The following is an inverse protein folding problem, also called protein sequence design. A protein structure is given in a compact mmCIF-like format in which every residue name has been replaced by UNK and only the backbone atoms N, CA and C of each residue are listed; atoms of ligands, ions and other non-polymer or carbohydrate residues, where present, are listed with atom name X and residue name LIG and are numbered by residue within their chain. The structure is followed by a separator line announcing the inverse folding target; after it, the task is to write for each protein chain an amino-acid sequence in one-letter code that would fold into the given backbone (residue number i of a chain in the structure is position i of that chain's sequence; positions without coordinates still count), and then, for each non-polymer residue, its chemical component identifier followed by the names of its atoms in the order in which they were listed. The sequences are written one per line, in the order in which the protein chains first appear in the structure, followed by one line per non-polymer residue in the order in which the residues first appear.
data_IF_825304596099
#
_entry.id   IF_825304596099
#
_cell.length_a   1.000
_cell.length_b   1.000
_cell.length_c   1.000
_cell.angle_alpha   90.00
_cell.angle_beta   90.00
_cell.angle_gamma   90.00
#
_symmetry.space_group_name_H-M   'P 1'
#
loop_
_entity.id
_entity.type
_entity.pdbx_description
1 polymer ?
#
# COMPACT_ATOMS: atom_id res chain seq x y z
N UNK A 1 8.79 -5.45 1.88
CA UNK A 1 7.37 -5.14 3.00
C UNK A 1 6.44 -4.77 2.13
N UNK A 2 6.11 -3.80 1.16
CA UNK A 2 5.67 -3.23 0.58
C UNK A 2 3.99 -3.76 0.31
N UNK A 3 4.13 -4.99 -0.07
CA UNK A 3 2.70 -5.69 -0.24
C UNK A 3 2.24 -6.22 1.33
N UNK A 4 3.04 -6.88 1.96
CA UNK A 4 2.69 -7.25 3.07
C UNK A 4 2.04 -5.96 4.23
N UNK A 5 2.48 -4.99 4.26
CA UNK A 5 1.60 -3.92 5.15
C UNK A 5 0.56 -3.22 3.81
N UNK A 6 0.89 -3.06 3.00
CA UNK A 6 -0.65 -2.44 1.98
C UNK A 6 -2.42 -2.70 3.14
N UNK A 7 -2.66 -3.58 3.43
CA UNK A 7 -3.70 -3.70 4.03
C UNK A 7 -4.01 -2.71 5.01
N UNK A 8 -3.12 -2.06 6.06
CA UNK A 8 -2.87 -0.61 6.75
C UNK A 8 -2.60 0.33 6.17
N UNK A 9 -2.10 0.34 5.00
CA UNK A 9 -1.65 1.90 4.50
C UNK A 9 -3.17 1.90 3.32
N UNK A 10 -4.04 1.09 3.16
CA UNK A 10 -4.86 1.49 1.99
C UNK A 10 -6.03 0.21 3.41
N UNK A 11 -6.63 0.72 3.70
CA UNK A 11 -7.85 -0.12 4.78
C UNK A 11 -9.21 -0.21 4.35
N UNK A 12 -9.80 0.45 3.27
CA UNK A 12 -10.66 0.25 2.33
C UNK A 12 -10.69 -0.66 1.43
N UNK A 13 -11.88 -0.99 0.58
CA UNK A 13 -11.89 -2.17 -0.35
C UNK A 13 -11.95 -1.06 -1.44
N UNK A 14 -12.50 0.07 -1.50
CA UNK A 14 -12.44 1.31 -2.87
C UNK A 14 -10.84 1.82 -2.59
N UNK A 15 -9.82 1.72 -1.72
CA UNK A 15 -8.66 2.11 -1.77
C UNK A 15 -8.13 1.56 -3.01
N UNK A 16 -8.11 0.27 -3.09
CA UNK A 16 -7.46 -0.10 -4.42
C UNK A 16 -7.78 0.01 -5.73
N UNK A 17 -9.27 0.08 -6.01
CA UNK A 17 -9.88 0.96 -7.41
C UNK A 17 -8.88 2.17 -7.63
N UNK A 18 -7.88 2.77 -6.93
CA UNK A 18 -7.40 3.87 -7.45
C UNK A 18 -5.75 3.35 -8.14
N UNK A 19 -5.30 2.21 -7.71
CA UNK A 19 -3.79 1.47 -7.74
C UNK A 19 -4.12 1.63 -9.71
N UNK A 20 -3.16 2.55 -10.51
CA UNK A 20 -2.59 2.38 -11.49
C UNK A 20 -3.28 3.39 -11.86
N UNK A 21 -4.09 4.45 -11.54
CA UNK A 21 -4.99 5.42 -12.03
C UNK A 21 -4.72 6.72 -10.81
N UNK A 22 -5.46 7.98 -11.34
CA UNK A 22 -5.36 9.04 -10.76
C UNK A 22 -3.53 9.27 -9.67
N UNK A 23 -3.38 8.89 -10.15
CA UNK A 23 -1.62 9.19 -9.86
C UNK A 23 -1.40 8.50 -8.74
N UNK A 24 -1.92 7.47 -8.57
CA UNK A 24 -1.48 6.21 -7.57
C UNK A 24 -0.95 5.01 -7.92
N UNK A 25 0.46 4.43 -7.20
CA UNK A 25 0.87 3.40 -7.63
C UNK A 25 0.23 2.16 -7.87
N UNK A 26 0.67 1.43 -8.80
CA UNK A 26 0.81 -0.06 -9.02
C UNK A 26 2.12 -1.31 -8.51
N UNK A 27 2.87 -0.29 -9.54
CA UNK A 27 4.03 -1.40 -8.92
C UNK A 27 5.05 -0.90 -8.19
N UNK A 28 5.37 -2.07 -7.52
CA UNK A 28 6.57 -2.17 -6.55
C UNK A 28 8.23 -1.29 -7.13
N UNK A 29 8.20 -0.46 -7.18
CA UNK A 29 9.27 0.68 -7.94
C UNK A 29 9.89 2.00 -7.34
N UNK A 30 10.81 2.05 -7.92
CA UNK A 30 11.39 3.61 -7.12
C UNK A 30 11.60 4.14 -8.28
N UNK A 31 11.81 5.88 -8.12
CA UNK A 31 12.46 6.66 -9.25
C UNK A 31 12.72 7.91 -8.64
N UNK A 32 13.19 8.41 -9.11
CA UNK A 32 13.82 10.05 -9.35
C UNK A 32 12.71 11.11 -10.19
N UNK A 33 11.58 12.01 -9.50
CA UNK A 33 10.76 12.76 -9.87
C UNK A 33 9.90 12.53 -10.31
N UNK A 34 9.57 10.82 -11.02
CA UNK A 34 8.54 10.68 -11.44
C UNK A 34 7.35 10.55 -10.40
N UNK A 35 5.80 10.33 -11.38
CA UNK A 35 4.95 9.95 -10.36
C UNK A 35 4.00 8.67 -10.25
N UNK A 36 4.63 7.68 -11.09
CA UNK A 36 3.67 6.10 -11.19
C UNK A 36 4.78 5.40 -10.41
N UNK A 37 6.10 5.37 -9.81
CA UNK A 37 6.40 4.42 -9.33
C UNK A 37 5.73 4.40 -7.47
N UNK A 38 6.03 3.35 -6.86
CA UNK A 38 5.36 3.33 -5.46
C UNK A 38 6.59 4.30 -4.84
N UNK A 39 7.35 4.84 -4.78
CA UNK A 39 8.27 5.87 -4.32
C UNK A 39 9.08 6.97 -5.50
N UNK A 40 9.02 7.88 -4.74
CA UNK A 40 9.22 8.62 -5.53
C UNK A 40 10.51 9.52 -4.81
N UNK A 41 11.43 10.32 -5.52
CA UNK A 41 12.55 10.73 -5.01
C UNK A 41 12.71 12.06 -5.73
N UNK A 42 12.08 13.24 -4.82
CA UNK A 42 12.06 14.69 -5.31
C UNK A 42 13.19 15.15 -5.58
N UNK A 43 13.09 16.06 -6.75
CA UNK A 43 14.90 16.56 -6.48
C UNK A 43 14.80 18.10 -5.84
N UNK A 44 14.42 17.26 -4.15
CA UNK A 44 14.68 18.08 -3.07
C UNK A 44 16.15 18.06 -2.66
N UNK A 45 16.57 19.15 -1.78
CA UNK A 45 18.35 19.06 -1.43
C UNK A 45 18.47 19.26 0.08
N UNK A 46 19.16 19.53 0.44
CA UNK A 46 19.87 20.11 1.98
C UNK A 46 18.54 19.30 3.00
N UNK A 47 17.92 20.50 3.99
CA UNK A 47 17.00 19.80 4.36
C UNK A 47 15.45 19.34 3.99
N UNK A 48 15.22 19.84 2.86
CA UNK A 48 14.13 19.14 2.06
C UNK A 48 14.15 18.08 1.31
N UNK A 49 15.51 17.46 1.24
CA UNK A 49 15.77 15.80 0.85
C UNK A 49 14.68 15.08 1.64
N UNK A 50 14.26 14.40 0.99
CA UNK A 50 13.25 13.14 1.22
C UNK A 50 12.55 12.03 0.02
N UNK A 51 12.01 11.04 0.46
CA UNK A 51 11.83 9.78 -0.51
C UNK A 51 9.69 10.14 -0.06
N UNK A 52 8.88 9.73 -1.01
CA UNK A 52 7.62 10.09 -1.05
C UNK A 52 7.30 8.75 -1.39
N UNK A 53 6.53 7.93 0.04
CA UNK A 53 6.01 6.23 -0.53
C UNK A 53 4.39 7.42 -0.69
N UNK A 54 4.09 6.60 -1.97
CA UNK A 54 2.68 7.22 -2.35
C UNK A 54 1.74 6.17 -2.71
N UNK A 55 1.76 5.19 -1.89
CA UNK A 55 0.36 3.93 -1.76
C UNK A 55 -0.29 4.80 -0.89
N UNK A 56 0.00 5.20 0.31
CA UNK A 56 -1.10 5.22 2.08
C UNK A 56 -2.32 6.42 1.12
N UNK A 57 -3.49 5.53 1.43
CA UNK A 57 -4.47 6.59 1.67
C UNK A 57 -4.30 7.12 2.78
N UNK A 58 -5.47 8.10 2.59
CA UNK A 58 -5.78 9.41 3.49
C UNK A 58 -6.42 8.97 4.68
N UNK A 59 -7.20 7.36 4.98
CA UNK A 59 -8.35 6.92 5.58
C UNK A 59 -7.59 5.97 6.60
N UNK A 60 -5.80 5.59 6.54
CA UNK A 60 -5.21 4.76 7.38
C UNK A 60 -5.28 5.13 8.14
N UNK A 61 -5.20 4.23 9.51
CA UNK A 61 -4.44 4.46 10.59
C UNK A 61 -2.98 4.81 10.88
N UNK A 62 -2.82 6.39 11.01
CA UNK A 62 -1.55 7.14 10.69
C UNK A 62 -0.46 6.22 11.87
N UNK A 63 -0.65 5.98 12.98
CA UNK A 63 0.12 5.34 14.26
C UNK A 63 0.64 3.74 13.28
N UNK A 64 -0.41 3.13 12.51
CA UNK A 64 -0.08 2.06 12.38
C UNK A 64 0.94 1.88 11.03
N UNK A 65 0.00 2.88 10.39
CA UNK A 65 1.09 3.36 9.02
C UNK A 65 2.27 3.47 9.28
N UNK A 66 2.72 4.25 10.06
CA UNK A 66 4.46 5.22 10.39
C UNK A 66 4.99 3.90 11.22
N UNK A 67 4.69 2.98 12.55
CA UNK A 67 5.57 1.97 12.79
C UNK A 67 5.56 1.07 11.64
N UNK A 68 4.70 0.33 11.08
CA UNK A 68 5.03 -0.64 9.94
C UNK A 68 6.14 0.05 9.15
N UNK A 69 5.83 1.43 8.65
CA UNK A 69 7.21 1.90 7.89
C UNK A 69 8.32 2.34 8.19
N UNK A 70 8.19 2.55 9.56
CA UNK A 70 9.55 2.84 10.65
C UNK A 70 10.50 1.13 10.55
N UNK A 71 9.55 0.31 11.00
CA UNK A 71 10.27 -1.13 10.84
C UNK A 71 11.01 -1.64 9.51
N UNK A 72 9.69 -1.31 8.15
CA UNK A 72 10.56 -1.64 6.82
C UNK A 72 11.92 -0.93 6.86
N UNK A 73 11.93 0.01 7.03
CA UNK A 73 12.70 1.12 6.65
C UNK A 73 14.10 0.63 7.27
N UNK A 74 13.46 0.38 8.95
CA UNK A 74 15.48 -0.07 9.81
C UNK A 74 15.39 -1.92 9.20
N UNK A 75 14.17 -2.01 9.45
CA UNK A 75 15.15 -3.64 8.67
C UNK A 75 15.85 -3.69 7.42
N UNK A 76 15.08 -2.55 6.13
CA UNK A 76 16.15 -2.55 5.17
C UNK A 76 17.45 -1.89 5.18
N UNK A 77 18.02 -1.01 6.27
CA UNK A 77 18.63 -0.49 6.43
C UNK A 77 19.86 -1.51 7.35
N UNK A 78 19.14 -2.06 8.40
CA UNK A 78 19.83 -3.37 8.90
C UNK A 78 20.44 -4.64 8.13
N UNK A 79 19.65 -4.98 7.68
CA UNK A 79 19.65 -6.36 6.97
C UNK A 79 20.84 -5.70 5.34
N UNK A 80 21.11 -4.18 5.21
CA UNK A 80 21.74 -4.25 3.84
C UNK A 80 21.26 -4.50 2.75
N UNK A 81 20.32 -4.15 2.57
CA UNK A 81 19.52 -5.33 1.57
C UNK A 81 19.65 -4.16 0.31
N UNK A 82 19.92 -4.62 -0.86
CA UNK A 82 20.34 -4.43 -1.90
C UNK A 82 19.29 -3.28 -2.54
N UNK A 83 19.22 -2.00 -3.17
CA UNK A 83 18.37 -1.39 -4.06
C UNK A 83 18.54 -1.68 -5.26
N UNK A 84 16.78 -2.00 -5.68
CA UNK A 84 16.67 -2.16 -7.11
C UNK A 84 16.51 -1.33 -7.95
N UNK A 85 17.47 -1.55 -9.30
CA UNK A 85 17.75 -0.23 -10.23
C UNK A 85 15.90 0.54 -10.01
N UNK A 86 16.12 2.21 -10.82
CA UNK A 86 15.30 2.98 -10.62
C UNK A 86 14.43 2.96 -11.58
N UNK A 87 13.47 2.71 -11.78
CA UNK A 87 12.25 2.53 -13.21
C UNK A 87 11.84 4.01 -13.34
N UNK A 88 12.38 4.51 -14.49
CA UNK A 88 12.01 5.68 -15.11
C UNK A 88 10.96 5.89 -16.27
N UNK A 89 10.55 6.50 -16.20
CA UNK A 89 9.30 6.77 -17.67
C UNK A 89 8.15 6.88 -16.73
N UNK A 90 6.87 6.97 -17.34
CA UNK A 90 5.50 6.60 -16.89
C UNK A 90 4.45 5.58 -16.83
N UNK A 91 5.08 4.51 -16.05
CA UNK A 91 4.00 3.71 -15.93
C UNK A 91 2.66 3.44 -16.18
N UNK A 92 1.50 4.89 -16.21
CA UNK A 92 0.53 4.42 -16.73
C UNK A 92 0.11 4.37 -17.98
N UNK A 93 1.71 4.63 -18.45
CA UNK A 93 1.36 4.55 -19.96
C UNK A 93 2.03 4.06 -20.94
N UNK A 94 2.75 3.17 -19.72
CA UNK A 94 3.66 2.17 -20.19
C UNK A 94 3.59 0.69 -21.30
N UNK A 95 4.16 -0.23 -22.34
CA UNK A 95 3.37 -0.95 -22.63
C UNK A 95 3.57 -2.30 -22.12
N UNK A 96 2.82 -3.02 -21.97
CA UNK A 96 2.90 -4.01 -21.35
C UNK A 96 4.38 -5.19 -21.12
N UNK A 97 5.43 -5.01 -22.23
CA UNK A 97 6.65 -5.54 -22.10
C UNK A 97 7.13 -4.76 -21.25
N UNK A 98 7.35 -3.59 -21.04
CA UNK A 98 7.85 -3.05 -20.09
C UNK A 98 7.42 -3.15 -18.10
N UNK A 99 6.17 -3.69 -18.01
CA UNK A 99 5.79 -4.01 -17.03
C UNK A 99 6.04 -5.34 -16.40
N UNK A 100 6.45 -6.12 -17.55
CA UNK A 100 6.69 -7.60 -16.95
C UNK A 100 7.89 -7.93 -15.99
N UNK A 101 7.33 -8.40 -15.04
CA UNK A 101 8.70 -8.71 -14.17
C UNK A 101 8.56 -7.84 -12.99
N UNK A 102 8.31 -6.85 -13.05
CA UNK A 102 7.76 -5.79 -11.96
C UNK A 102 6.83 -6.23 -10.96
N UNK A 103 6.92 -6.58 -9.56
CA UNK A 103 5.90 -7.08 -8.87
C UNK A 103 4.94 -5.82 -8.38
N UNK A 104 3.64 -6.09 -8.29
CA UNK A 104 2.35 -5.43 -8.05
C UNK A 104 2.12 -4.98 -6.50
N UNK A 105 1.54 -4.35 -5.79
CA UNK A 105 0.79 -4.04 -5.13
C UNK A 105 -0.44 -4.90 -5.48
N UNK A 106 -0.96 -5.57 -3.73
CA UNK A 106 -2.00 -6.27 -4.11
C UNK A 106 -3.57 -5.53 -4.58
N UNK A 107 -4.02 -6.93 -5.52
CA UNK A 107 -5.05 -5.75 -6.17
C UNK A 107 -6.32 -5.66 -5.63
N UNK A 108 -6.38 -6.28 -4.59
CA UNK A 108 -7.92 -5.59 -3.40
C UNK A 108 -7.57 -6.19 -2.16
N UNK A 109 -8.37 -5.71 -1.38
CA UNK A 109 -8.13 -6.21 0.57
C UNK A 109 -7.92 -7.03 0.66
N UNK A 110 -8.79 -7.94 0.11
CA UNK A 110 -8.54 -9.85 0.20
C UNK A 110 -7.07 -9.82 0.33
N UNK A 111 -6.72 -9.90 -0.97
CA UNK A 111 -5.40 -10.32 -1.14
C UNK A 111 -4.42 -9.49 -0.56
N UNK A 112 -4.87 -8.37 0.40
CA UNK A 112 -3.90 -7.65 1.29
C UNK A 112 -4.06 -8.10 2.33
N UNK A 113 -5.22 -8.15 2.71
CA UNK A 113 -5.31 -9.36 3.91
C UNK A 113 -4.56 -10.35 4.52
N UNK A 114 -4.23 -11.27 3.49
CA UNK A 114 -4.00 -12.76 2.94
C UNK A 114 -2.29 -12.13 3.57
N UNK A 115 -1.91 -11.40 2.75
CA UNK A 115 -0.81 -11.00 3.01
C UNK A 115 -0.31 -10.69 4.54
N UNK A 116 -0.85 -9.83 4.28
CA UNK A 116 -0.33 -9.49 6.19
C UNK A 116 -0.61 -10.39 7.07
N UNK A 117 -1.58 -11.14 7.30
CA UNK A 117 -2.02 -12.47 7.87
C UNK A 117 -0.55 -13.43 8.18
N UNK A 118 -0.11 -13.35 7.03
CA UNK A 118 1.04 -14.68 6.67
C UNK A 118 1.88 -13.92 7.08
N UNK A 119 2.52 -12.68 6.93
CA UNK A 119 3.57 -11.89 7.60
C UNK A 119 3.90 -11.97 8.53
N UNK A 120 5.18 -12.67 8.75
CA UNK A 120 5.93 -13.01 9.92
C UNK A 120 6.83 -11.19 10.26
N UNK A 121 6.95 -10.55 9.41
CA UNK A 121 7.46 -9.34 9.70
C UNK A 121 6.59 -8.31 10.17
N UNK A 122 5.07 -8.43 9.83
CA UNK A 122 4.08 -7.74 10.55
C UNK A 122 3.80 -8.61 11.47
N UNK A 123 3.99 -9.73 11.75
CA UNK A 123 3.64 -10.10 13.50
C UNK A 123 4.67 -9.99 14.24
N UNK A 124 5.71 -9.42 13.87
CA UNK A 124 6.82 -9.06 14.66
C UNK A 124 6.58 -7.93 15.52
N UNK A 125 6.35 -6.98 14.29
CA UNK A 125 6.03 -5.32 14.53
C UNK A 125 4.90 -5.41 15.19
N UNK A 126 3.70 -5.85 15.46
CA UNK A 126 2.05 -5.73 15.86
C UNK A 126 1.81 -6.55 17.06
N UNK A 127 1.70 -6.03 18.33
CA UNK A 127 0.72 -7.08 19.33
C UNK A 127 -0.36 -8.32 18.36
N UNK A 128 -0.41 -9.40 18.66
CA UNK A 128 -0.81 -10.59 18.16
C UNK A 128 -2.40 -10.49 18.36
N UNK A 129 -2.70 -10.00 19.75
CA UNK A 129 -4.28 -9.02 19.59
C UNK A 129 -5.02 -8.26 18.56
N UNK A 130 -3.80 -7.20 18.45
CA UNK A 130 -4.52 -6.16 17.67
C UNK A 130 -4.47 -6.50 16.19
N UNK A 131 -3.36 -7.46 15.62
CA UNK A 131 -3.45 -7.94 14.38
C UNK A 131 -4.09 -8.62 14.00
N UNK A 132 -4.92 -9.42 15.53
CA UNK A 132 -6.21 -10.31 14.98
C UNK A 132 -7.70 -9.66 14.83
N UNK A 133 -7.17 -8.71 15.62
CA UNK A 133 -8.54 -8.17 15.88
C UNK A 133 -9.27 -7.21 14.35
N UNK A 134 -7.78 -6.38 13.97
CA UNK A 134 -7.76 -5.95 12.90
C UNK A 134 -7.90 -6.48 11.43
N UNK A 135 -7.86 -7.85 11.36
CA UNK A 135 -7.77 -8.40 10.66
C UNK A 135 -9.25 -9.12 10.18
N UNK A 136 -9.61 -9.77 11.59
CA UNK A 136 -11.12 -10.32 11.75
C UNK A 136 -11.96 -9.05 11.05
N UNK A 137 -12.09 -7.58 11.46
CA UNK A 137 -12.78 -6.02 11.46
C UNK A 137 -12.76 -6.44 9.93
N UNK A 138 -11.47 -6.45 8.99
CA UNK A 138 -11.28 -5.86 8.01
C UNK A 138 -11.83 -7.40 6.88
N UNK A 139 -11.79 -8.47 7.26
CA UNK A 139 -12.05 -9.20 6.55
C UNK A 139 -13.82 -9.35 6.53
N UNK A 140 -14.47 -9.16 7.70
CA UNK A 140 -15.63 -9.42 7.46
C UNK A 140 -16.52 -7.88 6.81
N UNK A 141 -15.93 -6.85 6.47
CA UNK A 141 -15.95 -5.75 5.92
C UNK A 141 -15.70 -6.05 4.54
N UNK A 142 -14.70 -6.74 3.86
CA UNK A 142 -14.15 -7.40 2.80
C UNK A 142 -15.20 -8.14 2.35
N UNK A 143 -15.81 -9.09 3.15
CA UNK A 143 -17.04 -9.82 2.65
C UNK A 143 -18.41 -9.18 2.21
N UNK A 144 -18.62 -8.16 3.43
CA UNK A 144 -19.95 -7.72 3.01
C UNK A 144 -19.74 -6.96 1.73
N UNK A 145 -18.44 -6.51 1.64
CA UNK A 145 -18.42 -5.40 -0.07
C UNK A 145 -18.22 -6.32 -1.07
N UNK A 146 -17.90 -7.78 -1.04
CA UNK A 146 -17.85 -8.78 -2.01
C UNK A 146 -19.56 -8.90 -2.53
N UNK A 147 -20.62 -8.99 -1.37
CA UNK A 147 -21.29 -9.95 -1.48
C UNK A 147 -22.80 -8.38 -1.85
N UNK A 148 -21.97 -7.20 -1.87
CA UNK A 148 -22.94 -6.18 -1.87
C UNK A 148 -23.18 -5.95 -3.45
N UNK A 149 -24.76 -6.23 -3.78
CA UNK A 149 -25.09 -5.92 -5.01
C UNK A 149 -25.05 -4.81 -5.64
N UNK A 150 -24.78 -3.47 -4.83
CA UNK A 150 -24.43 -2.59 -5.44
C UNK A 150 -22.76 -1.54 -4.85
N UNK A 151 -21.72 -1.82 -5.55
CA UNK A 151 -20.29 -1.71 -4.23
C UNK A 151 -20.33 -0.12 -4.18
N UNK A 152 -20.79 0.94 -4.90
CA UNK A 152 -20.87 2.09 -5.00
C UNK A 152 -21.95 2.30 -3.68
N UNK A 153 -23.19 2.24 -3.82
CA UNK A 153 -24.05 2.51 -2.62
C UNK A 153 -23.32 1.95 -1.56
N UNK A 154 -22.99 0.95 -1.63
CA UNK A 154 -22.35 0.54 -0.28
C UNK A 154 -21.39 1.01 0.54
N UNK A 155 -20.13 1.45 -0.42
CA UNK A 155 -19.24 2.35 -0.43
C UNK A 155 -19.83 3.50 0.43
N UNK A 156 -20.32 4.45 -0.56
CA UNK A 156 -21.13 5.81 0.16
C UNK A 156 -21.99 5.30 1.68
N UNK A 157 -22.91 4.23 1.90
CA UNK A 157 -23.45 4.51 2.99
C UNK A 157 -22.59 3.88 4.27
N UNK A 158 -21.33 3.23 3.95
CA UNK A 158 -20.88 3.16 5.09
C UNK A 158 -19.13 3.61 5.15
N UNK A 159 -19.03 4.63 4.23
CA UNK A 159 -17.88 5.51 4.76
C UNK A 159 -18.04 6.95 4.69
N UNK A 160 -19.14 7.38 4.16
CA UNK A 160 -19.45 8.78 4.15
C UNK A 160 -20.27 9.36 4.83
N UNK A 161 -20.71 8.39 5.86
CA UNK A 161 -22.10 8.96 6.95
C UNK A 161 -21.03 9.46 8.35
N UNK A 162 -19.41 8.77 8.12
CA UNK A 162 -18.86 8.71 9.09
C UNK A 162 -17.30 10.20 9.26
N UNK A 163 -17.78 10.65 8.15
CA UNK A 163 -16.71 11.92 7.94
C UNK A 163 -17.26 13.48 8.70
#
# INVERSE_FOLDING_TARGET
RAAEITAFLNPLANSYERFGSFEAPRYITWSHQNRSPLIRIPAAKGEYARMELRSPDPSCHPHLAFALLIFAGLEGIERKLPLCPPVDGNLYAAEQSRLEGLSSLPATLGEALELAKNSEFVKACLPASMLKNYISVKEKRWQAYCTAQDKQAYTLSRYFPKI
#
